data_IF_200819966127
#
_entry.id   IF_200819966127
#
_cell.length_a   1.000
_cell.length_b   1.000
_cell.length_c   1.000
_cell.angle_alpha   90.00
_cell.angle_beta   90.00
_cell.angle_gamma   90.00
#
_symmetry.space_group_name_H-M   'P 1'
#
loop_
_entity.id
_entity.type
_entity.pdbx_description
1 polymer ?
#
# COMPACT_ATOMS: atom_id res chain seq x y z
N UNK A 1 5.89 36.33 51.21
CA UNK A 1 6.89 36.50 50.09
C UNK A 1 5.72 36.43 49.59
N UNK A 2 5.88 37.13 48.51
CA UNK A 2 4.24 38.07 47.78
C UNK A 2 4.71 37.55 45.65
N UNK A 3 4.87 36.26 45.33
CA UNK A 3 4.99 36.46 44.03
C UNK A 3 3.80 37.28 42.68
N UNK A 4 4.56 38.38 42.43
CA UNK A 4 3.81 39.29 41.50
C UNK A 4 3.41 38.55 40.03
N UNK A 5 2.37 38.38 39.86
CA UNK A 5 1.82 37.85 38.62
C UNK A 5 1.91 39.27 37.55
N UNK A 6 2.75 39.42 36.59
CA UNK A 6 2.99 39.84 35.69
C UNK A 6 2.25 39.31 34.12
N UNK A 7 1.46 40.08 33.88
CA UNK A 7 0.28 39.66 32.86
C UNK A 7 0.76 40.23 31.62
N UNK A 8 1.06 39.19 31.16
CA UNK A 8 2.22 39.69 29.69
C UNK A 8 1.18 39.42 28.47
N UNK A 9 -0.26 40.78 27.71
CA UNK A 9 -0.50 40.90 26.59
C UNK A 9 0.40 40.75 25.57
N UNK A 10 -0.20 39.82 24.74
CA UNK A 10 0.68 39.06 23.24
C UNK A 10 -0.63 39.70 22.79
N UNK A 11 -0.21 41.14 21.36
CA UNK A 11 -0.54 41.33 20.67
C UNK A 11 -0.60 40.52 19.15
N UNK A 12 -1.02 39.44 18.96
CA UNK A 12 -1.22 38.71 17.48
C UNK A 12 -2.39 39.03 16.57
N UNK A 13 -1.45 39.66 15.63
CA UNK A 13 -2.80 40.03 14.61
C UNK A 13 -3.10 38.47 13.63
N UNK A 14 -4.14 38.09 13.02
CA UNK A 14 -4.07 36.75 12.45
C UNK A 14 -3.97 37.31 10.71
N UNK A 15 -2.85 37.67 10.31
CA UNK A 15 -2.11 37.72 9.02
C UNK A 15 -2.60 36.58 8.25
N UNK A 16 -3.56 36.40 7.41
CA UNK A 16 -3.77 35.73 6.44
C UNK A 16 -2.38 35.14 5.50
N UNK A 17 -2.58 33.95 5.93
CA UNK A 17 -1.25 32.83 5.53
C UNK A 17 -1.95 32.86 4.06
N UNK A 18 -0.88 33.71 2.84
CA UNK A 18 -1.17 33.73 1.45
C UNK A 18 -0.93 32.00 1.22
N UNK A 19 -1.24 30.52 0.92
CA UNK A 19 -0.51 29.28 0.92
C UNK A 19 0.10 29.97 -0.53
N UNK A 20 1.37 29.81 0.34
CA UNK A 20 2.38 29.36 -1.01
C UNK A 20 2.69 28.15 -1.76
N UNK A 21 1.95 28.43 -2.98
CA UNK A 21 2.12 27.53 -3.88
C UNK A 21 3.47 27.24 -3.98
N UNK A 22 4.20 26.39 -3.86
CA UNK A 22 5.07 25.90 -4.10
C UNK A 22 5.10 25.13 -5.55
N UNK A 23 5.12 25.63 -6.35
CA UNK A 23 5.69 25.32 -7.97
C UNK A 23 6.69 24.71 -7.74
N UNK A 24 6.85 23.06 -7.69
CA UNK A 24 8.38 22.66 -8.15
C UNK A 24 7.84 22.54 -9.26
N UNK A 25 8.48 22.96 -10.33
CA UNK A 25 8.65 23.40 -11.60
C UNK A 25 10.05 22.45 -11.69
N UNK A 26 9.58 21.19 -12.22
CA UNK A 26 10.24 19.92 -12.31
C UNK A 26 10.31 20.48 -13.76
N UNK A 27 11.32 20.57 -14.76
CA UNK A 27 11.33 20.81 -16.31
C UNK A 27 10.42 19.68 -16.88
N UNK A 28 9.89 19.80 -17.42
CA UNK A 28 8.91 18.84 -18.25
C UNK A 28 10.52 18.83 -19.58
N UNK A 29 10.27 17.44 -19.70
CA UNK A 29 11.79 17.05 -20.49
C UNK A 29 10.91 17.20 -21.94
N UNK A 30 11.68 18.79 -22.45
CA UNK A 30 10.89 19.28 -24.00
C UNK A 30 11.72 17.97 -24.86
N UNK A 31 10.90 16.78 -25.21
CA UNK A 31 10.89 15.61 -25.99
C UNK A 31 11.01 16.18 -27.86
N UNK A 32 12.29 17.10 -28.02
CA UNK A 32 12.27 17.49 -29.63
C UNK A 32 12.04 16.01 -30.50
N UNK A 33 11.25 15.50 -30.82
CA UNK A 33 10.54 14.65 -31.66
C UNK A 33 10.54 15.30 -33.19
N UNK A 34 11.89 14.45 -33.76
CA UNK A 34 12.38 14.59 -34.73
C UNK A 34 11.44 14.32 -36.14
N UNK A 35 10.53 14.82 -36.84
CA UNK A 35 9.60 14.16 -37.88
C UNK A 35 10.16 13.05 -38.98
N UNK A 36 10.52 12.19 -38.40
CA UNK A 36 10.71 10.98 -38.80
C UNK A 36 9.75 10.40 -40.00
N UNK A 37 10.01 10.09 -41.08
CA UNK A 37 8.91 9.47 -42.34
C UNK A 37 8.53 8.53 -42.07
N UNK A 38 6.99 8.65 -41.58
CA UNK A 38 5.88 7.60 -41.30
C UNK A 38 6.02 6.34 -41.96
N UNK A 39 6.84 5.76 -41.08
CA UNK A 39 6.80 4.12 -41.69
C UNK A 39 5.05 3.64 -40.80
N UNK A 40 4.33 3.07 -41.27
CA UNK A 40 3.03 2.56 -40.74
C UNK A 40 3.41 1.03 -39.83
N UNK A 41 3.84 1.41 -39.27
CA UNK A 41 4.38 0.44 -37.64
C UNK A 41 2.75 -0.03 -37.06
N UNK A 42 1.79 -1.16 -38.02
CA UNK A 42 1.27 -1.86 -37.16
C UNK A 42 1.52 -2.35 -35.77
N UNK A 43 1.31 -0.95 -35.23
CA UNK A 43 0.79 -1.15 -33.07
C UNK A 43 0.13 -2.52 -33.19
N UNK A 44 0.98 -3.87 -32.56
CA UNK A 44 0.84 -4.66 -32.33
C UNK A 44 -0.52 -4.73 -31.58
N UNK A 45 -1.88 -5.21 -32.28
CA UNK A 45 -2.83 -5.03 -31.45
C UNK A 45 -2.88 -6.41 -30.36
N UNK A 46 -3.00 -5.26 -29.27
CA UNK A 46 -3.34 -6.41 -27.62
C UNK A 46 -4.36 -7.38 -27.76
N UNK A 47 -5.16 -7.29 -29.09
CA UNK A 47 -6.16 -8.43 -29.51
C UNK A 47 -6.54 -9.71 -29.07
N UNK A 48 -5.23 -10.40 -29.35
CA UNK A 48 -4.69 -11.73 -29.13
C UNK A 48 -4.26 -12.43 -28.21
N UNK A 49 -4.02 -11.03 -27.04
CA UNK A 49 -2.63 -11.82 -25.73
C UNK A 49 -4.43 -11.68 -24.58
N UNK A 50 -5.60 -12.10 -24.51
CA UNK A 50 -6.24 -12.68 -23.54
C UNK A 50 -5.93 -13.13 -22.35
N UNK A 51 -4.69 -14.56 -22.73
CA UNK A 51 -4.77 -15.32 -21.93
C UNK A 51 -3.45 -14.60 -21.38
N UNK A 52 -2.29 -13.43 -20.70
CA UNK A 52 -1.50 -13.27 -20.42
C UNK A 52 -2.00 -12.39 -19.02
N UNK A 53 -3.26 -12.08 -18.83
CA UNK A 53 -4.06 -11.54 -17.99
C UNK A 53 -4.84 -12.86 -16.80
N UNK A 54 -4.78 -13.91 -17.43
CA UNK A 54 -5.10 -15.00 -16.76
C UNK A 54 -4.49 -15.54 -15.42
N UNK A 55 -5.07 -15.65 -14.11
CA UNK A 55 -4.14 -15.91 -12.35
C UNK A 55 -3.52 -17.57 -13.42
N UNK A 56 -2.59 -17.73 -12.78
CA UNK A 56 -1.44 -18.83 -12.94
C UNK A 56 -2.50 -20.28 -12.17
N UNK A 57 -2.58 -20.88 -13.21
CA UNK A 57 -3.39 -22.44 -12.73
C UNK A 57 -3.46 -22.84 -11.27
N UNK A 58 -1.79 -22.38 -10.73
CA UNK A 58 -1.93 -23.34 -9.50
C UNK A 58 -2.44 -22.19 -8.27
N UNK A 59 -2.91 -23.35 -7.35
CA UNK A 59 -4.50 -22.32 -6.54
C UNK A 59 -3.39 -21.24 -5.67
N UNK A 60 -1.95 -21.77 -5.22
CA UNK A 60 -1.34 -20.50 -4.47
C UNK A 60 -0.95 -19.46 -5.34
N UNK A 61 -0.43 -19.82 -6.77
CA UNK A 61 -0.30 -18.61 -7.72
C UNK A 61 -1.51 -17.60 -7.83
N UNK A 62 -2.55 -18.63 -7.60
CA UNK A 62 -3.67 -17.68 -8.18
C UNK A 62 -4.18 -17.12 -6.71
N UNK A 63 -4.07 -17.47 -5.31
CA UNK A 63 -3.85 -16.30 -4.34
C UNK A 63 -2.83 -15.28 -3.96
N UNK A 64 -2.09 -15.68 -4.51
CA UNK A 64 -0.73 -14.69 -4.08
C UNK A 64 -1.31 -13.77 -5.51
N UNK A 65 -1.42 -14.19 -6.57
CA UNK A 65 -1.69 -12.71 -7.75
C UNK A 65 -3.04 -12.02 -7.56
N UNK A 66 -4.10 -12.82 -6.76
CA UNK A 66 -5.20 -11.92 -6.36
C UNK A 66 -4.65 -10.86 -4.98
N UNK A 67 -4.01 -11.15 -4.12
CA UNK A 67 -3.66 -10.36 -2.83
C UNK A 67 -2.44 -9.83 -3.54
N UNK A 68 -1.95 -9.73 -4.55
CA UNK A 68 -1.22 -8.63 -5.09
C UNK A 68 -1.80 -7.67 -5.52
N UNK A 69 -2.74 -7.85 -6.74
CA UNK A 69 -3.95 -6.87 -7.29
C UNK A 69 -4.56 -6.23 -6.71
N UNK A 70 -4.91 -7.18 -5.23
CA UNK A 70 -5.91 -6.15 -4.63
C UNK A 70 -4.92 -5.02 -3.35
N UNK A 71 -3.87 -5.63 -3.08
CA UNK A 71 -2.54 -4.58 -2.86
C UNK A 71 -2.83 -3.36 -3.50
N UNK A 72 -2.43 -3.89 -4.40
CA UNK A 72 -1.78 -2.42 -5.90
C UNK A 72 -2.98 -1.59 -6.08
N UNK A 73 -3.88 -2.19 -6.48
CA UNK A 73 -5.32 -1.72 -6.99
C UNK A 73 -6.48 -1.86 -6.33
N UNK A 74 -6.71 -2.38 -4.99
CA UNK A 74 -7.83 -2.83 -4.31
C UNK A 74 -8.69 -3.28 -5.40
N UNK A 75 -8.57 -4.24 -6.27
CA UNK A 75 -9.29 -5.00 -6.64
C UNK A 75 -8.82 -6.83 -6.73
N UNK A 76 -10.04 -7.72 -6.76
CA UNK A 76 -9.25 -9.18 -6.72
C UNK A 76 -8.98 -9.47 -8.06
N UNK A 77 -8.88 -9.33 -9.17
CA UNK A 77 -9.12 -9.18 -10.81
C UNK A 77 -8.46 -8.34 -11.52
N UNK A 78 -7.85 -8.20 -12.44
CA UNK A 78 -7.35 -7.82 -13.16
C UNK A 78 -8.40 -6.69 -14.39
N UNK A 79 -9.65 -7.73 -14.28
CA UNK A 79 -10.91 -7.33 -15.57
C UNK A 79 -11.15 -6.23 -15.14
N UNK A 80 -11.48 -5.41 -14.23
CA UNK A 80 -11.73 -3.95 -13.74
C UNK A 80 -10.87 -3.15 -14.57
N UNK A 81 -9.38 -3.45 -13.80
CA UNK A 81 -8.19 -2.38 -14.44
C UNK A 81 -8.14 -2.34 -15.96
N UNK A 82 -8.53 -3.82 -16.54
CA UNK A 82 -8.27 -3.95 -18.18
C UNK A 82 -9.59 -3.09 -19.01
N UNK A 83 -10.88 -3.45 -18.39
CA UNK A 83 -11.77 -2.01 -18.30
C UNK A 83 -11.66 -0.92 -18.53
N UNK A 84 -11.34 -0.71 -17.31
CA UNK A 84 -10.84 0.80 -17.04
C UNK A 84 -9.59 1.01 -17.98
N UNK A 85 -8.65 0.59 -18.41
CA UNK A 85 -7.35 0.71 -19.51
C UNK A 85 -7.79 0.35 -20.56
N UNK A 86 -9.46 0.01 -21.03
CA UNK A 86 -9.57 -0.21 -22.96
C UNK A 86 -10.41 1.01 -23.12
N UNK A 87 -11.40 1.18 -21.73
CA UNK A 87 -12.39 2.24 -21.84
C UNK A 87 -11.71 4.03 -22.46
N UNK A 88 -12.39 3.76 -23.46
CA UNK A 88 -11.86 5.41 -23.99
C UNK A 88 -12.05 6.80 -23.23
N UNK A 89 -12.59 6.40 -21.69
CA UNK A 89 -13.12 7.41 -20.60
C UNK A 89 -11.86 7.92 -19.94
N UNK A 90 -10.99 8.88 -20.18
CA UNK A 90 -9.84 9.25 -19.59
C UNK A 90 -10.24 9.52 -18.44
N UNK A 91 -11.29 10.05 -18.15
CA UNK A 91 -11.54 10.08 -16.33
C UNK A 91 -11.72 9.01 -15.32
N UNK A 92 -12.27 7.85 -16.10
CA UNK A 92 -12.12 6.31 -15.47
C UNK A 92 -10.68 6.17 -15.03
N UNK A 93 -9.95 6.60 -15.94
CA UNK A 93 -8.20 6.17 -15.82
C UNK A 93 -7.60 7.30 -14.70
N UNK A 94 -7.83 8.87 -14.61
CA UNK A 94 -7.18 9.41 -13.57
C UNK A 94 -8.06 9.38 -11.98
N UNK A 95 -9.43 8.54 -12.21
CA UNK A 95 -9.77 8.28 -10.98
C UNK A 95 -9.05 7.12 -10.61
N UNK A 96 -9.15 5.94 -11.13
CA UNK A 96 -8.06 4.95 -10.74
C UNK A 96 -6.85 5.27 -10.24
N UNK A 97 -6.02 5.95 -11.02
CA UNK A 97 -4.62 6.32 -10.50
C UNK A 97 -4.60 7.73 -9.48
N UNK A 98 -5.93 8.39 -9.12
CA UNK A 98 -5.84 9.47 -7.84
C UNK A 98 -6.31 7.71 -6.69
N UNK A 99 -7.17 7.24 -6.52
CA UNK A 99 -7.33 6.31 -5.48
C UNK A 99 -6.15 5.37 -5.35
N UNK A 100 -5.64 4.94 -6.57
CA UNK A 100 -3.74 4.25 -6.09
C UNK A 100 -3.16 5.67 -5.28
N UNK A 101 -2.88 6.76 -5.81
CA UNK A 101 -2.25 7.92 -5.21
C UNK A 101 -2.79 7.85 -3.60
N UNK A 102 -4.20 8.17 -3.45
CA UNK A 102 -4.37 8.29 -1.97
C UNK A 102 -4.14 7.42 -1.42
N UNK A 103 -4.48 5.65 -1.67
CA UNK A 103 -4.04 4.41 -0.36
C UNK A 103 -2.21 4.44 -0.59
N UNK A 104 -1.65 4.48 -1.30
CA UNK A 104 -0.20 4.52 -1.42
C UNK A 104 0.81 5.68 -0.41
N UNK A 105 -0.11 6.74 -0.45
CA UNK A 105 -0.08 8.04 0.48
C UNK A 105 -0.17 7.77 2.11
N UNK A 106 -1.26 6.94 1.96
CA UNK A 106 -1.75 6.40 3.47
C UNK A 106 -0.83 5.50 4.22
N UNK A 107 -0.40 4.51 3.10
CA UNK A 107 0.39 3.54 3.85
C UNK A 107 1.87 4.53 4.13
N UNK A 108 2.16 5.03 3.30
CA UNK A 108 3.49 6.05 3.57
C UNK A 108 3.05 6.80 5.11
N UNK A 109 2.33 7.65 4.81
CA UNK A 109 2.12 7.61 6.48
C UNK A 109 2.14 6.74 7.30
N UNK A 110 1.32 5.96 7.33
CA UNK A 110 0.99 5.00 8.28
C UNK A 110 2.40 4.51 9.00
N UNK A 111 3.56 4.08 7.60
CA UNK A 111 5.24 3.63 8.02
C UNK A 111 5.94 4.92 8.77
N UNK A 112 5.50 6.18 8.41
CA UNK A 112 6.41 7.37 9.15
C UNK A 112 5.87 7.15 10.38
N UNK A 113 4.82 7.02 10.50
CA UNK A 113 4.35 6.68 12.46
C UNK A 113 4.93 6.06 12.93
N UNK A 114 4.87 4.43 12.50
CA UNK A 114 5.64 3.41 13.19
C UNK A 114 7.05 3.58 13.07
N UNK A 115 7.62 4.04 11.94
CA UNK A 115 9.44 4.20 12.01
C UNK A 115 9.51 5.10 13.45
N UNK A 116 9.09 6.25 13.10
CA UNK A 116 9.03 7.62 14.26
C UNK A 116 8.84 6.51 15.90
N UNK A 117 7.88 5.61 16.13
CA UNK A 117 7.53 4.83 17.29
C UNK A 117 8.87 4.13 17.35
N UNK A 118 9.23 3.11 16.39
CA UNK A 118 10.38 2.15 16.64
C UNK A 118 11.67 3.15 16.81
N UNK A 119 11.93 4.52 16.14
CA UNK A 119 13.05 4.93 16.28
C UNK A 119 13.18 5.42 18.21
N UNK A 120 11.67 5.99 18.78
CA UNK A 120 11.49 6.20 20.21
C UNK A 120 11.76 4.84 20.66
N UNK A 121 11.30 3.81 20.79
CA UNK A 121 11.84 3.23 21.55
C UNK A 121 13.46 2.33 21.69
N UNK A 122 14.02 2.88 20.40
CA UNK A 122 15.69 2.45 20.28
C UNK A 122 16.40 3.13 20.96
N UNK A 123 15.69 4.88 20.82
CA UNK A 123 16.36 6.10 21.29
C UNK A 123 16.22 6.54 22.57
N UNK A 124 15.58 6.04 23.37
CA UNK A 124 14.69 5.92 24.89
C UNK A 124 15.31 4.58 25.73
N UNK A 125 15.57 4.98 26.57
CA UNK A 125 15.78 4.00 27.80
C UNK A 125 14.75 3.43 28.53
N UNK A 126 14.07 2.36 28.90
CA UNK A 126 12.68 1.90 29.23
C UNK A 126 12.60 2.75 30.88
N UNK A 127 11.33 3.34 30.69
CA UNK A 127 11.81 4.46 32.11
C UNK A 127 11.31 3.15 33.48
N UNK A 128 10.87 1.89 33.48
CA UNK A 128 11.25 0.80 34.44
C UNK A 128 11.54 -0.37 33.67
N UNK A 129 12.29 -0.97 34.01
CA UNK A 129 12.82 -2.40 34.05
C UNK A 129 12.58 -3.55 34.01
N UNK A 130 11.77 -3.10 35.06
CA UNK A 130 11.16 -4.27 36.17
C UNK A 130 9.14 -4.37 35.46
N UNK A 131 9.39 -3.17 34.43
CA UNK A 131 8.04 -3.50 34.42
C UNK A 131 7.72 -3.63 32.53
N UNK A 132 8.92 -2.99 31.80
CA UNK A 132 8.64 -3.08 30.56
C UNK A 132 9.98 -2.94 29.81
N UNK A 133 10.86 -4.41 29.39
CA UNK A 133 12.45 -4.29 29.56
C UNK A 133 12.42 -4.54 28.07
N UNK A 134 11.93 -3.44 27.18
CA UNK A 134 12.50 -3.44 25.78
C UNK A 134 13.87 -3.84 25.00
N UNK A 135 14.88 -3.11 25.96
CA UNK A 135 16.36 -3.18 25.91
C UNK A 135 16.80 -4.70 25.77
N UNK A 136 15.88 -5.75 25.98
CA UNK A 136 16.40 -7.32 26.26
C UNK A 136 16.98 -7.82 24.61
N UNK A 137 17.87 -8.37 23.93
CA UNK A 137 18.37 -8.41 22.62
C UNK A 137 17.01 -9.08 21.94
N UNK A 138 16.14 -9.92 21.93
CA UNK A 138 14.99 -10.43 21.87
C UNK A 138 14.32 -9.12 20.87
N UNK A 139 13.65 -8.19 22.08
CA UNK A 139 12.46 -7.24 21.73
C UNK A 139 13.24 -6.63 20.89
N UNK A 140 14.90 -6.04 21.22
CA UNK A 140 15.65 -5.32 20.17
C UNK A 140 15.94 -5.26 18.84
N UNK A 141 16.24 -6.65 18.73
CA UNK A 141 16.33 -6.82 17.05
C UNK A 141 14.71 -6.81 16.70
N UNK A 142 13.82 -7.38 17.17
CA UNK A 142 12.39 -7.18 16.40
C UNK A 142 12.21 -5.69 16.33
N UNK A 143 12.17 -4.65 17.25
CA UNK A 143 12.35 -3.08 16.91
C UNK A 143 13.07 -2.72 15.68
N UNK A 144 14.43 -3.24 15.70
CA UNK A 144 15.15 -2.69 15.06
C UNK A 144 14.89 -3.25 13.55
N UNK A 145 14.75 -4.50 13.58
CA UNK A 145 14.04 -5.18 12.29
C UNK A 145 12.82 -4.08 11.94
N UNK A 146 12.16 -3.82 12.58
CA UNK A 146 10.76 -2.83 12.09
C UNK A 146 10.99 -1.58 11.46
N UNK A 147 12.26 -0.69 12.24
CA UNK A 147 12.71 0.27 11.81
C UNK A 147 13.04 0.23 10.28
N UNK A 148 14.26 -0.99 10.27
CA UNK A 148 14.67 -1.06 8.87
C UNK A 148 13.38 -1.18 7.81
N UNK A 149 12.98 -1.84 8.11
CA UNK A 149 11.94 -2.37 7.42
C UNK A 149 10.75 -1.15 6.61
N UNK A 150 10.28 -0.24 8.11
CA UNK A 150 9.41 0.68 7.67
C UNK A 150 10.03 1.83 6.54
N UNK A 151 11.60 2.38 6.99
CA UNK A 151 12.47 2.76 6.02
C UNK A 151 12.48 2.47 4.60
N UNK A 152 12.80 1.20 4.74
CA UNK A 152 12.82 0.72 3.31
C UNK A 152 11.68 1.01 2.76
N UNK A 153 10.68 0.69 3.05
CA UNK A 153 9.49 0.76 2.32
C UNK A 153 8.91 2.11 2.15
N UNK A 154 9.45 2.95 3.09
CA UNK A 154 9.16 4.70 2.85
C UNK A 154 9.53 5.01 1.59
N UNK A 155 10.62 4.36 1.55
CA UNK A 155 11.81 4.85 0.53
C UNK A 155 11.27 4.27 -1.08
N UNK A 156 10.85 3.10 -1.31
CA UNK A 156 10.43 2.18 -1.92
C UNK A 156 9.11 2.39 -2.82
N UNK A 157 8.53 2.96 -1.64
CA UNK A 157 7.02 3.61 -1.66
C UNK A 157 7.27 4.89 -2.22
N UNK A 158 7.94 6.08 -1.94
CA UNK A 158 8.06 7.06 -2.43
C UNK A 158 8.38 6.82 -3.77
N UNK A 159 9.26 6.30 -4.19
CA UNK A 159 9.52 5.93 -5.73
C UNK A 159 8.39 5.46 -6.51
N UNK A 160 7.61 4.90 -5.76
CA UNK A 160 6.38 4.11 -6.64
C UNK A 160 5.68 5.48 -6.58
N UNK A 161 4.86 5.87 -5.65
CA UNK A 161 4.18 7.49 -5.96
C UNK A 161 5.17 8.27 -7.22
N UNK A 162 6.37 8.73 -6.88
CA UNK A 162 6.99 9.57 -8.20
C UNK A 162 6.92 8.68 -9.99
N UNK A 163 6.47 7.43 -9.86
CA UNK A 163 6.66 6.22 -11.36
C UNK A 163 5.17 6.88 -11.36
N UNK A 164 4.19 7.02 -10.31
CA UNK A 164 2.36 6.85 -11.05
C UNK A 164 2.53 8.57 -10.96
N UNK A 165 2.73 9.57 -10.50
CA UNK A 165 2.99 10.67 -11.11
C UNK A 165 3.46 10.81 -12.95
N UNK A 166 4.78 9.73 -13.08
CA UNK A 166 4.70 9.67 -14.48
C UNK A 166 3.71 8.56 -15.69
N UNK A 167 3.02 8.31 -14.88
CA UNK A 167 2.77 7.26 -15.50
C UNK A 167 1.04 7.21 -16.70
N UNK A 168 1.73 7.56 -17.85
CA UNK A 168 0.50 8.12 -18.92
C UNK A 168 -0.27 6.38 -19.11
N UNK A 169 -1.16 6.97 -19.37
CA UNK A 169 -2.42 5.56 -20.00
C UNK A 169 -1.56 4.60 -20.82
N UNK A 170 -1.31 5.37 -22.14
CA UNK A 170 -0.83 4.58 -22.66
C UNK A 170 0.40 4.09 -22.79
N UNK A 171 1.07 4.44 -21.65
CA UNK A 171 2.77 3.87 -21.28
C UNK A 171 2.21 2.43 -20.54
N UNK A 172 1.03 2.66 -19.76
CA UNK A 172 0.82 1.50 -18.87
C UNK A 172 0.18 0.45 -19.82
N UNK A 173 -0.50 0.56 -20.85
CA UNK A 173 -1.01 -0.30 -21.73
C UNK A 173 0.05 -0.79 -22.77
N UNK A 174 1.04 -0.41 -22.91
CA UNK A 174 2.40 -0.77 -23.66
C UNK A 174 2.70 -1.66 -22.74
N UNK A 175 3.30 -1.38 -21.59
CA UNK A 175 3.59 -2.18 -20.28
C UNK A 175 3.03 -3.73 -19.99
N UNK A 176 1.29 -3.62 -20.12
CA UNK A 176 0.78 -4.83 -19.81
C UNK A 176 0.72 -5.21 -21.24
N UNK A 177 0.80 -5.15 -22.41
CA UNK A 177 0.53 -5.73 -23.30
C UNK A 177 2.41 -6.27 -23.85
N UNK A 178 2.83 -5.90 -22.99
CA UNK A 178 4.73 -6.52 -23.36
C UNK A 178 5.24 -8.11 -23.20
N UNK A 179 4.73 -7.92 -21.60
CA UNK A 179 5.17 -9.92 -20.94
C UNK A 179 4.56 -9.72 -19.69
N UNK A 180 4.20 -10.83 -18.92
CA UNK A 180 3.29 -11.47 -17.89
C UNK A 180 4.29 -11.15 -16.66
N UNK A 181 5.86 -11.05 -17.23
CA UNK A 181 6.48 -11.05 -16.16
C UNK A 181 6.88 -9.39 -15.61
N UNK A 182 6.61 -8.59 -16.63
CA UNK A 182 6.74 -7.06 -16.27
C UNK A 182 5.02 -6.68 -15.33
N UNK A 183 4.37 -7.21 -15.97
CA UNK A 183 2.77 -7.12 -14.87
C UNK A 183 3.37 -7.47 -13.45
N UNK A 184 4.04 -8.49 -12.96
CA UNK A 184 4.20 -9.26 -12.24
C UNK A 184 4.91 -8.04 -11.35
N UNK A 185 5.66 -7.76 -12.01
CA UNK A 185 7.03 -6.84 -11.29
C UNK A 185 6.29 -5.35 -11.24
N UNK A 186 5.49 -4.74 -11.89
CA UNK A 186 4.58 -3.65 -11.40
C UNK A 186 3.70 -4.03 -9.79
N UNK A 187 2.93 -5.40 -10.10
CA UNK A 187 2.16 -5.32 -9.07
C UNK A 187 3.09 -5.57 -7.63
N UNK A 188 4.39 -6.19 -8.05
CA UNK A 188 5.14 -6.64 -6.62
C UNK A 188 5.75 -5.24 -6.29
N UNK A 189 6.11 -4.27 -7.17
CA UNK A 189 6.35 -3.01 -6.68
C UNK A 189 5.42 -2.05 -6.04
N UNK A 190 4.38 -2.09 -6.36
CA UNK A 190 3.20 -1.46 -5.72
C UNK A 190 2.77 -2.01 -4.37
N UNK A 191 2.71 -3.30 -4.29
CA UNK A 191 2.39 -3.82 -3.34
C UNK A 191 3.24 -3.83 -2.38
N UNK A 192 4.78 -3.74 -2.25
CA UNK A 192 6.07 -4.02 -1.49
C UNK A 192 6.02 -2.92 -0.46
N UNK A 193 5.37 -1.79 -0.78
CA UNK A 193 5.12 -0.59 0.45
C UNK A 193 4.24 -1.17 1.53
N UNK A 194 3.29 -1.82 1.35
CA UNK A 194 1.87 -2.13 1.95
C UNK A 194 2.50 -3.72 2.68
N UNK A 195 3.22 -4.28 2.29
CA UNK A 195 3.93 -5.88 2.53
C UNK A 195 4.61 -5.46 3.60
N UNK A 196 5.89 -4.45 3.32
CA UNK A 196 6.99 -4.53 4.35
C UNK A 196 6.46 -3.48 6.02
N UNK A 197 5.25 -2.45 5.30
CA UNK A 197 4.88 -1.82 6.40
C UNK A 197 4.17 -3.02 7.48
N UNK A 198 3.54 -3.40 6.62
CA UNK A 198 2.88 -4.62 7.59
C UNK A 198 3.69 -6.35 8.61
N UNK A 199 4.70 -6.61 7.67
CA UNK A 199 5.91 -7.12 8.51
C UNK A 199 6.69 -6.59 9.49
N UNK A 200 6.78 -4.97 9.36
CA UNK A 200 7.63 -4.18 10.07
C UNK A 200 6.48 -4.02 11.41
N UNK A 201 5.10 -3.94 11.12
CA UNK A 201 4.16 -3.63 12.00
C UNK A 201 3.97 -4.93 13.00
N UNK A 202 4.06 -6.15 12.79
CA UNK A 202 3.83 -7.14 12.94
C UNK A 202 5.29 -7.60 13.80
N UNK A 203 6.81 -7.15 12.95
CA UNK A 203 7.55 -7.10 14.30
C UNK A 203 7.58 -6.25 14.95
N UNK A 204 7.42 -4.86 15.29
CA UNK A 204 7.41 -4.60 16.21
C UNK A 204 6.53 -4.77 17.29
N UNK A 205 5.06 -5.15 16.87
CA UNK A 205 4.17 -6.03 17.70
C UNK A 205 4.71 -7.12 18.38
N UNK A 206 5.67 -8.12 18.10
CA UNK A 206 6.31 -9.18 18.50
C UNK A 206 7.48 -9.08 19.14
N UNK A 207 7.99 -7.80 18.70
CA UNK A 207 8.92 -7.28 19.78
C UNK A 207 8.54 -6.60 21.51
N UNK A 208 7.31 -5.85 21.06
CA UNK A 208 6.67 -5.30 22.29
C UNK A 208 6.13 -6.72 23.12
N UNK A 209 5.28 -7.57 22.63
CA UNK A 209 4.67 -8.63 23.34
C UNK A 209 5.52 -9.49 23.75
N UNK A 210 7.05 -10.00 23.11
CA UNK A 210 7.98 -10.06 24.10
C UNK A 210 8.83 -9.72 24.79
N UNK A 211 8.44 -8.24 25.12
CA UNK A 211 8.83 -7.56 26.26
C UNK A 211 8.27 -7.70 27.25
N UNK A 212 6.17 -7.73 26.96
CA UNK A 212 5.32 -7.73 28.18
C UNK A 212 5.66 -9.07 28.62
N UNK A 213 5.80 -10.32 27.95
CA UNK A 213 5.88 -11.85 28.18
C UNK A 213 6.87 -11.35 29.46
N UNK A 214 8.30 -10.65 29.19
CA UNK A 214 9.31 -11.01 30.12
C UNK A 214 8.87 -10.16 31.77
N UNK A 215 7.59 -9.38 31.37
CA UNK A 215 7.32 -8.27 32.62
C UNK A 215 6.73 -9.43 33.63
N UNK A 216 7.23 -9.35 34.96
CA UNK A 216 6.35 -10.54 36.02
C UNK A 216 5.04 -9.45 36.36
N UNK A 217 4.46 -8.84 36.02
CA UNK A 217 3.15 -8.05 36.19
C UNK A 217 2.16 -8.57 35.13
N UNK A 218 1.12 -9.62 35.85
CA UNK A 218 0.02 -10.21 34.77
C UNK A 218 -1.03 -9.34 34.45
N UNK A 219 -0.72 -7.94 34.88
CA UNK A 219 -1.93 -6.88 34.02
C UNK A 219 -1.52 -6.25 32.82
N UNK A 220 0.09 -6.31 32.27
CA UNK A 220 0.94 -6.38 31.38
C UNK A 220 0.45 -7.27 30.53
N UNK A 221 0.90 -8.14 31.13
CA UNK A 221 0.49 -9.63 30.17
C UNK A 221 -0.91 -9.24 29.59
N UNK A 222 -2.15 -9.14 30.64
CA UNK A 222 -3.26 -9.31 29.69
C UNK A 222 -3.75 -8.23 28.66
N UNK A 223 -3.32 -6.71 29.39
CA UNK A 223 -3.43 -5.96 28.48
C UNK A 223 -2.30 -6.10 26.59
N UNK A 224 -1.08 -6.47 26.86
CA UNK A 224 -0.42 -6.92 25.48
C UNK A 224 -1.33 -8.12 24.20
N UNK A 225 -1.94 -8.97 25.27
CA UNK A 225 -2.47 -10.00 24.44
C UNK A 225 -3.58 -9.16 23.89
N UNK A 226 -4.09 -8.51 24.86
CA UNK A 226 -5.96 -7.63 24.13
C UNK A 226 -5.19 -6.89 23.04
N UNK A 227 -4.41 -5.83 23.02
CA UNK A 227 -3.59 -5.36 22.01
C UNK A 227 -3.69 -6.14 21.06
N UNK A 228 -3.02 -6.81 20.83
CA UNK A 228 -2.87 -8.33 19.64
C UNK A 228 -4.26 -9.12 19.24
N UNK A 229 -4.83 -8.91 19.76
CA UNK A 229 -6.34 -9.38 19.57
C UNK A 229 -6.94 -8.82 18.85
N UNK A 230 -6.89 -7.26 19.05
CA UNK A 230 -7.41 -6.66 18.11
C UNK A 230 -7.61 -6.20 16.68
N UNK A 231 -6.41 -5.80 16.09
CA UNK A 231 -5.95 -6.00 15.15
C UNK A 231 -5.87 -7.88 14.18
N UNK A 232 -5.61 -8.56 15.21
CA UNK A 232 -5.78 -9.85 14.27
C UNK A 232 -7.49 -10.40 13.82
N UNK A 233 -8.41 -9.85 14.91
CA UNK A 233 -10.18 -10.00 14.69
C UNK A 233 -10.15 -9.05 13.88
N UNK A 234 -9.89 -7.92 13.79
CA UNK A 234 -10.15 -6.96 12.24
C UNK A 234 -9.43 -7.71 11.04
N UNK A 235 -8.50 -8.25 10.65
CA UNK A 235 -7.76 -8.53 10.04
C UNK A 235 -8.03 -9.88 9.78
N UNK A 236 -8.84 -10.92 10.29
CA UNK A 236 -9.72 -12.19 10.18
C UNK A 236 -10.97 -11.53 9.29
N UNK A 237 -11.92 -10.80 10.34
CA UNK A 237 -13.37 -10.63 9.87
C UNK A 237 -12.78 -9.74 8.08
N UNK A 238 -11.85 -8.79 8.01
CA UNK A 238 -11.32 -8.37 6.67
C UNK A 238 -11.29 -10.18 5.61
N UNK A 239 -10.56 -10.28 6.04
CA UNK A 239 -10.24 -11.79 5.37
C UNK A 239 -11.62 -12.43 4.81
N UNK A 240 -12.47 -12.64 5.85
CA UNK A 240 -13.72 -13.35 5.88
C UNK A 240 -14.59 -12.65 4.95
N UNK A 241 -14.79 -11.48 5.26
CA UNK A 241 -15.77 -10.60 4.32
C UNK A 241 -15.35 -10.69 3.24
N UNK A 242 -13.82 -10.59 2.46
CA UNK A 242 -12.99 -11.12 1.20
C UNK A 242 -13.29 -12.41 0.53
N UNK A 243 -13.18 -13.16 1.66
CA UNK A 243 -13.56 -14.68 1.24
C UNK A 243 -15.20 -14.56 0.37
N UNK A 244 -15.78 -14.24 1.16
CA UNK A 244 -17.23 -14.42 0.77
C UNK A 244 -17.79 -13.99 -0.17
N UNK A 245 -16.89 -12.53 -0.74
CA UNK A 245 -17.76 -11.35 -2.15
C UNK A 245 -16.64 -12.12 -3.20
N UNK A 246 -15.73 -13.28 -3.12
CA UNK A 246 -14.82 -13.65 -3.97
C UNK A 246 -15.77 -14.73 -4.08
N UNK A 247 -16.42 -15.50 -3.34
CA UNK A 247 -17.46 -16.85 -3.96
C UNK A 247 -18.61 -16.04 -4.44
N UNK A 248 -19.16 -14.93 -4.25
CA UNK A 248 -20.44 -14.59 -5.04
C UNK A 248 -20.14 -14.21 -6.53
N UNK A 249 -19.01 -14.33 -7.00
CA UNK A 249 -18.66 -13.94 -8.19
C UNK A 249 -18.34 -14.98 -9.07
N UNK A 250 -18.09 -15.95 -8.97
CA UNK A 250 -18.27 -17.17 -9.23
C UNK A 250 -19.43 -18.03 -9.35
N UNK A 251 -20.18 -17.85 -8.70
CA UNK A 251 -21.98 -18.52 -9.21
C UNK A 251 -22.42 -17.81 -10.19
N UNK A 252 -22.74 -16.47 -10.09
CA UNK A 252 -23.49 -16.11 -11.31
C UNK A 252 -22.98 -15.98 -12.47
N UNK A 253 -21.59 -16.35 -12.98
CA UNK A 253 -21.34 -16.90 -14.25
C UNK A 253 -21.64 -18.58 -14.66
N UNK A 254 -21.49 -18.99 -14.07
CA UNK A 254 -21.76 -20.44 -13.79
C UNK A 254 -23.30 -20.58 -14.54
N UNK A 255 -24.05 -19.66 -14.40
CA UNK A 255 -25.11 -20.41 -14.32
C UNK A 255 -26.11 -19.41 -15.90
N UNK A 256 -25.20 -18.59 -16.37
CA UNK A 256 -25.30 -17.91 -17.48
C UNK A 256 -25.42 -18.69 -18.21
N UNK A 257 -23.80 -19.79 -18.59
CA UNK A 257 -23.73 -20.40 -19.87
C UNK A 257 -24.70 -21.87 -20.01
N UNK A 258 -25.72 -21.96 -18.68
CA UNK A 258 -26.05 -23.05 -19.41
C UNK A 258 -28.19 -23.21 -19.71
N UNK A 259 -28.36 -21.89 -20.22
CA UNK A 259 -29.22 -21.15 -20.66
C UNK A 259 -29.55 -21.01 -22.21
N UNK A 260 -28.51 -21.16 -23.07
CA UNK A 260 -28.59 -20.89 -24.28
C UNK A 260 -28.51 -22.25 -25.19
N UNK A 261 -28.42 -23.26 -24.62
CA UNK A 261 -28.39 -24.70 -25.24
C UNK A 261 -29.84 -25.55 -25.61
N UNK A 262 -31.02 -24.53 -25.61
CA UNK A 262 -32.42 -24.63 -26.05
C UNK A 262 -32.37 -24.67 -28.15
N UNK A 263 -32.07 -25.70 -28.51
CA UNK A 263 -32.43 -25.60 -30.20
C UNK A 263 -33.87 -25.42 -30.29
N UNK A 264 -34.44 -24.57 -31.31
CA UNK A 264 -35.68 -24.57 -32.06
C UNK A 264 -35.52 -25.11 -33.36
#
# INVERSE_FOLDING_TARGET
MELSTSRIKSPRSPDTATPVLVEAGFPQPTVHIKPGTASINTRPTCTDSLSYWEPPSSLLGCLLYNTLCLIAFGYPTMDKIRQILYDSAEKHWEEAVSQMYIRLGNIIMVAGLLLATAAAFITTPPPDKSLFDYNQRGPYICIMGSFGLNAGGITVGSCALLVLARLQRQSMLDTFCADRLRIFCTLVMLAYPAIAVAVAALLLAFGLLSAVWCAEDVGMQGAGIIALVLPCTMAAIFSVVYCTRAKGVQTDTSTEGKNEALPV
#
